data_IF_505375661860
#
_entry.id   IF_505375661860
#
_cell.length_a   1.000
_cell.length_b   1.000
_cell.length_c   1.000
_cell.angle_alpha   90.00
_cell.angle_beta   90.00
_cell.angle_gamma   90.00
#
_symmetry.space_group_name_H-M   'P 1'
#
loop_
_entity.id
_entity.type
_entity.pdbx_description
1 polymer ?
#
# COMPACT_ATOMS: atom_id res chain seq x y z
N UNK A 1 -34.00 2.15 -55.00
CA UNK A 1 -32.45 2.21 -55.10
C UNK A 1 -31.83 0.67 -54.84
N UNK A 2 -31.17 0.48 -55.29
CA UNK A 2 -29.80 -0.23 -55.27
C UNK A 2 -29.05 -0.45 -53.85
N UNK A 3 -29.52 -0.96 -52.64
CA UNK A 3 -28.54 -0.96 -51.72
C UNK A 3 -27.37 -1.79 -52.17
N UNK A 4 -25.96 -0.77 -51.90
CA UNK A 4 -24.70 -0.76 -51.89
C UNK A 4 -24.74 -2.01 -51.24
N UNK A 5 -24.59 -3.45 -52.03
CA UNK A 5 -24.18 -4.64 -51.07
C UNK A 5 -22.58 -4.70 -51.24
N UNK A 6 -21.50 -4.24 -50.90
CA UNK A 6 -20.17 -4.13 -50.66
C UNK A 6 -19.77 -5.67 -50.20
N UNK A 7 -19.43 -6.16 -51.21
CA UNK A 7 -18.63 -7.47 -51.07
C UNK A 7 -17.51 -7.46 -50.15
N UNK A 8 -17.01 -6.75 -49.71
CA UNK A 8 -15.97 -6.24 -48.59
C UNK A 8 -16.61 -6.74 -47.17
N UNK A 9 -15.02 -7.69 -46.78
CA UNK A 9 -15.35 -8.16 -45.01
C UNK A 9 -15.70 -7.16 -43.92
N UNK A 10 -16.90 -6.85 -43.61
CA UNK A 10 -17.61 -6.17 -42.36
C UNK A 10 -16.71 -6.06 -41.10
N UNK A 11 -15.67 -5.29 -40.95
CA UNK A 11 -14.56 -5.74 -39.65
C UNK A 11 -15.34 -4.97 -38.90
N UNK A 12 -16.30 -4.35 -38.74
CA UNK A 12 -16.86 -3.54 -37.84
C UNK A 12 -18.41 -4.76 -37.27
N UNK A 13 -18.12 -5.54 -37.66
CA UNK A 13 -19.56 -6.92 -37.48
C UNK A 13 -18.72 -7.95 -36.48
N UNK A 14 -17.60 -7.89 -37.28
CA UNK A 14 -16.67 -8.86 -36.83
C UNK A 14 -15.42 -8.63 -35.24
N UNK A 15 -15.90 -7.45 -35.21
CA UNK A 15 -15.44 -6.71 -34.28
C UNK A 15 -16.40 -7.28 -32.62
N UNK A 16 -17.21 -6.89 -33.14
CA UNK A 16 -17.99 -7.16 -31.78
C UNK A 16 -17.82 -8.35 -31.06
N UNK A 17 -16.96 -8.68 -29.90
CA UNK A 17 -16.68 -9.57 -29.37
C UNK A 17 -18.19 -10.28 -28.46
N UNK A 18 -18.20 -11.66 -28.35
CA UNK A 18 -19.36 -12.32 -27.98
C UNK A 18 -19.76 -11.45 -26.30
N UNK A 19 -20.62 -11.35 -26.02
CA UNK A 19 -21.49 -10.83 -24.79
C UNK A 19 -20.95 -11.58 -23.83
N UNK A 20 -20.82 -12.77 -23.95
CA UNK A 20 -20.50 -13.98 -23.04
C UNK A 20 -18.76 -13.80 -22.74
N UNK A 21 -18.47 -13.75 -23.41
CA UNK A 21 -16.89 -13.85 -23.15
C UNK A 21 -16.48 -12.31 -22.28
N UNK A 22 -16.80 -11.38 -22.46
CA UNK A 22 -17.03 -9.97 -21.72
C UNK A 22 -17.59 -10.43 -20.36
N UNK A 23 -18.87 -10.82 -20.03
CA UNK A 23 -19.29 -11.06 -18.61
C UNK A 23 -18.03 -12.05 -17.96
N UNK A 24 -17.40 -13.20 -18.60
CA UNK A 24 -16.24 -13.89 -17.85
C UNK A 24 -15.71 -13.35 -17.26
N UNK A 25 -14.88 -12.38 -18.43
CA UNK A 25 -13.88 -11.52 -17.90
C UNK A 25 -14.13 -10.28 -16.42
N UNK A 26 -15.07 -10.10 -16.21
CA UNK A 26 -15.93 -9.27 -15.72
C UNK A 26 -15.90 -9.89 -14.29
N UNK A 27 -16.62 -11.34 -14.44
CA UNK A 27 -17.03 -11.63 -12.95
C UNK A 27 -15.18 -12.28 -12.47
N UNK A 28 -14.47 -12.10 -13.32
CA UNK A 28 -12.62 -12.75 -12.85
C UNK A 28 -12.77 -11.08 -11.96
N UNK A 29 -13.00 -10.44 -12.87
CA UNK A 29 -11.84 -9.23 -11.86
C UNK A 29 -12.62 -8.23 -10.63
N UNK A 30 -14.14 -8.97 -10.65
CA UNK A 30 -14.76 -8.51 -9.27
C UNK A 30 -13.77 -9.82 -8.27
N UNK A 31 -13.80 -10.53 -8.83
CA UNK A 31 -13.24 -12.26 -7.95
C UNK A 31 -11.97 -11.30 -7.13
N UNK A 32 -11.10 -11.04 -8.23
CA UNK A 32 -9.96 -11.41 -7.79
C UNK A 32 -10.04 -9.51 -7.17
N UNK A 33 -10.86 -8.69 -7.82
CA UNK A 33 -10.82 -7.05 -6.60
C UNK A 33 -11.54 -7.43 -4.74
N UNK A 34 -12.11 -8.17 -4.98
CA UNK A 34 -12.51 -8.62 -3.66
C UNK A 34 -12.02 -9.24 -2.82
N UNK A 35 -11.03 -10.18 -3.12
CA UNK A 35 -10.25 -10.80 -2.28
C UNK A 35 -8.55 -10.16 -2.24
N UNK A 36 -8.45 -9.30 -2.88
CA UNK A 36 -7.28 -8.58 -2.83
C UNK A 36 -7.49 -7.18 -2.06
N UNK A 37 -9.05 -6.61 -1.99
CA UNK A 37 -9.35 -5.53 -1.15
C UNK A 37 -9.55 -6.69 0.44
N UNK A 38 -10.31 -7.77 0.63
CA UNK A 38 -10.59 -8.17 2.08
C UNK A 38 -8.78 -8.70 2.75
N UNK A 39 -8.11 -9.41 1.97
CA UNK A 39 -6.41 -8.85 2.14
C UNK A 39 -6.34 -7.85 2.64
N UNK A 40 -6.29 -6.69 2.17
CA UNK A 40 -5.78 -5.32 2.32
C UNK A 40 -6.50 -4.96 3.66
N UNK A 41 -7.65 -4.74 3.86
CA UNK A 41 -8.38 -4.41 4.90
C UNK A 41 -8.23 -5.41 6.65
N UNK A 42 -7.73 -6.94 6.10
CA UNK A 42 -7.20 -7.22 7.36
C UNK A 42 -5.74 -7.21 7.26
N UNK A 43 -4.89 -6.62 6.51
CA UNK A 43 -3.26 -6.26 6.70
C UNK A 43 -3.70 -4.94 7.54
N UNK A 44 -4.70 -4.03 7.68
CA UNK A 44 -4.71 -2.88 8.03
C UNK A 44 -4.81 -2.64 9.25
N UNK A 45 -5.94 -3.38 9.34
CA UNK A 45 -6.73 -4.07 11.08
C UNK A 45 -5.95 -4.82 11.89
N UNK A 46 -4.92 -6.06 11.34
CA UNK A 46 -3.40 -6.35 12.32
C UNK A 46 -2.94 -5.09 12.41
N UNK A 47 -2.40 -4.01 11.76
CA UNK A 47 -1.89 -2.74 11.11
C UNK A 47 -1.97 -2.02 12.52
N UNK A 48 -3.53 -1.30 13.03
CA UNK A 48 -3.66 -0.34 13.67
C UNK A 48 -3.95 -1.34 15.08
N UNK A 49 -4.26 -2.29 15.49
CA UNK A 49 -4.07 -2.87 16.69
C UNK A 49 -2.34 -3.40 17.34
N UNK A 50 -1.84 -3.37 16.65
CA UNK A 50 -0.50 -3.23 16.75
C UNK A 50 -0.22 -2.62 18.01
N UNK A 51 -0.03 -1.02 17.89
CA UNK A 51 -0.08 -0.25 19.02
C UNK A 51 -0.15 -0.94 20.53
N UNK A 52 -1.99 -0.74 20.25
CA UNK A 52 -2.64 -1.34 22.20
C UNK A 52 -2.00 -2.76 22.61
N UNK A 53 -1.14 -3.86 21.63
CA UNK A 53 -0.75 -4.75 22.26
C UNK A 53 0.96 -4.96 22.40
N UNK A 54 1.25 -3.76 22.13
CA UNK A 54 3.11 -3.62 22.08
C UNK A 54 3.49 -4.39 20.80
N UNK A 55 3.12 -4.83 20.02
CA UNK A 55 3.45 -5.40 19.02
C UNK A 55 4.16 -4.54 18.10
N UNK A 56 4.69 -3.60 17.71
CA UNK A 56 4.87 -2.18 17.32
C UNK A 56 6.38 -2.04 17.16
N UNK A 57 6.96 -3.31 17.46
CA UNK A 57 8.40 -3.94 17.20
C UNK A 57 8.29 -5.04 16.59
N UNK A 58 7.54 -6.29 16.83
CA UNK A 58 7.34 -7.60 16.95
C UNK A 58 7.98 -7.62 15.46
N UNK A 59 9.29 -9.08 14.96
CA UNK A 59 9.49 -9.33 13.79
C UNK A 59 8.64 -9.87 13.50
N UNK A 60 7.58 -10.55 13.78
CA UNK A 60 6.49 -11.74 13.26
C UNK A 60 6.20 -10.79 12.61
N UNK A 61 5.41 -9.26 13.00
CA UNK A 61 4.56 -8.34 12.29
C UNK A 61 5.07 -7.93 11.01
N UNK A 62 6.34 -7.55 11.10
CA UNK A 62 7.29 -6.88 10.61
C UNK A 62 7.17 -8.17 8.64
N UNK A 63 7.32 -9.73 9.25
CA UNK A 63 7.63 -10.56 8.32
C UNK A 63 6.14 -11.03 7.57
N UNK A 64 4.97 -10.38 8.04
CA UNK A 64 3.93 -10.73 7.80
C UNK A 64 3.67 -9.59 6.91
N UNK A 65 3.77 -8.50 6.94
CA UNK A 65 3.51 -7.19 6.46
C UNK A 65 4.04 -7.44 5.06
N UNK A 66 5.11 -7.58 5.22
CA UNK A 66 6.18 -7.44 4.30
C UNK A 66 5.76 -8.82 2.59
N UNK A 67 5.49 -9.57 3.73
CA UNK A 67 4.75 -11.45 2.63
C UNK A 67 3.43 -10.84 2.52
N UNK A 68 2.31 -10.23 2.83
CA UNK A 68 1.12 -10.25 2.51
C UNK A 68 1.36 -9.13 1.13
N UNK A 69 2.23 -8.05 1.54
CA UNK A 69 2.76 -7.19 0.03
C UNK A 69 3.02 -7.49 -0.65
N UNK A 70 4.20 -8.67 -0.79
CA UNK A 70 4.57 -9.42 -1.88
C UNK A 70 3.40 -10.35 -2.50
N UNK A 71 2.85 -11.22 -2.28
CA UNK A 71 1.82 -11.96 -2.52
C UNK A 71 0.67 -11.05 -2.67
N UNK A 72 0.07 -10.13 -2.59
CA UNK A 72 -0.72 -8.78 -3.15
C UNK A 72 -0.23 -8.54 -4.63
N UNK A 73 0.96 -7.93 -4.41
CA UNK A 73 1.78 -7.52 -5.45
C UNK A 73 2.11 -8.34 -7.04
N UNK A 74 2.27 -9.41 -6.39
CA UNK A 74 2.22 -10.65 -7.36
C UNK A 74 1.15 -10.83 -7.95
N UNK A 75 0.07 -11.52 -7.02
CA UNK A 75 -1.46 -11.08 -7.49
C UNK A 75 -2.20 -10.40 -8.54
N UNK A 76 -1.52 -8.59 -8.19
CA UNK A 76 -2.06 -7.70 -9.06
C UNK A 76 -1.44 -8.21 -10.19
N UNK A 77 -0.21 -8.00 -10.29
CA UNK A 77 0.72 -8.40 -11.82
C UNK A 77 -0.37 -9.47 -12.18
N UNK A 78 -0.23 -11.15 -12.02
CA UNK A 78 -0.55 -12.09 -12.37
C UNK A 78 -1.84 -11.92 -13.24
N UNK A 79 -3.11 -11.08 -12.73
CA UNK A 79 -4.47 -11.29 -12.80
C UNK A 79 -4.98 -9.64 -13.27
N UNK A 80 -4.82 -8.68 -12.52
CA UNK A 80 -5.20 -7.32 -12.89
C UNK A 80 -4.30 -6.64 -14.38
N UNK A 81 -3.03 -7.22 -14.67
CA UNK A 81 -2.69 -7.05 -15.87
C UNK A 81 -3.20 -8.38 -16.97
N UNK A 82 -3.78 -9.02 -16.65
CA UNK A 82 -4.09 -10.55 -17.62
C UNK A 82 -3.08 -10.36 -18.28
N UNK A 83 -1.67 -10.62 -17.69
CA UNK A 83 -0.18 -11.26 -18.36
C UNK A 83 -0.52 -12.55 -17.99
N UNK A 84 -1.23 -13.24 -17.56
CA UNK A 84 -1.33 -15.12 -17.50
C UNK A 84 -1.10 -15.77 -18.50
N UNK A 85 -2.60 -15.26 -19.50
CA UNK A 85 -2.82 -15.42 -21.03
C UNK A 85 -2.19 -15.09 -21.95
N UNK A 86 -1.42 -13.86 -21.76
CA UNK A 86 -0.72 -12.94 -22.86
C UNK A 86 0.27 -13.32 -23.71
N UNK A 87 0.80 -12.39 -24.45
CA UNK A 87 2.12 -12.80 -25.30
C UNK A 87 3.19 -13.32 -24.61
N UNK A 88 4.08 -13.92 -24.59
CA UNK A 88 5.41 -13.64 -23.52
C UNK A 88 6.11 -12.60 -23.44
N UNK A 89 6.46 -12.02 -24.60
CA UNK A 89 7.14 -10.40 -24.63
C UNK A 89 6.42 -9.27 -24.00
N UNK A 90 4.65 -8.98 -23.91
CA UNK A 90 4.11 -8.20 -23.27
C UNK A 90 4.32 -8.53 -21.46
N UNK A 91 4.35 -10.18 -21.36
CA UNK A 91 4.55 -10.13 -19.95
C UNK A 91 6.46 -9.57 -19.61
N UNK A 92 7.09 -9.86 -20.10
CA UNK A 92 8.59 -8.86 -19.70
C UNK A 92 8.66 -7.58 -19.75
N UNK A 93 8.20 -6.88 -20.99
CA UNK A 93 8.15 -5.65 -20.71
C UNK A 93 7.12 -4.75 -19.87
N UNK A 94 6.43 -5.65 -19.02
CA UNK A 94 5.51 -5.05 -18.13
C UNK A 94 6.27 -5.46 -16.52
N UNK A 95 6.64 -6.71 -16.86
CA UNK A 95 7.34 -7.39 -15.49
C UNK A 95 8.71 -6.73 -15.25
N UNK A 96 9.27 -6.40 -15.78
CA UNK A 96 11.08 -6.11 -16.19
C UNK A 96 11.04 -4.70 -15.23
N UNK A 97 10.51 -3.49 -16.01
CA UNK A 97 10.71 -2.59 -14.97
C UNK A 97 9.78 -2.46 -13.91
N UNK A 98 8.56 -3.11 -13.51
CA UNK A 98 8.36 -3.61 -12.07
C UNK A 98 9.17 -4.01 -11.50
N UNK A 99 9.94 -5.25 -11.59
CA UNK A 99 10.95 -5.68 -10.54
C UNK A 99 12.12 -5.14 -10.35
N UNK A 100 12.11 -4.33 -11.47
CA UNK A 100 13.50 -3.47 -11.34
C UNK A 100 13.07 -2.24 -10.48
N UNK A 101 12.52 -1.74 -10.33
CA UNK A 101 11.81 -0.36 -9.86
C UNK A 101 11.47 -0.63 -8.12
N UNK A 102 11.04 -2.09 -7.94
CA UNK A 102 10.81 -2.31 -6.43
C UNK A 102 12.32 -2.78 -5.77
N UNK A 103 13.17 -3.47 -6.61
CA UNK A 103 14.29 -3.78 -6.07
C UNK A 103 15.34 -2.59 -6.08
N UNK A 104 15.25 -1.63 -7.01
CA UNK A 104 15.73 -0.35 -6.43
C UNK A 104 14.93 0.49 -5.50
N UNK A 105 13.57 0.58 -5.34
CA UNK A 105 13.28 1.29 -4.37
C UNK A 105 13.42 0.41 -2.80
N UNK A 106 13.59 -0.76 -2.57
CA UNK A 106 13.89 -1.39 -1.44
C UNK A 106 15.54 -1.13 -1.28
N UNK A 107 16.26 -1.48 -2.26
CA UNK A 107 17.32 -0.96 -1.98
C UNK A 107 17.65 0.46 -1.50
N UNK A 108 17.20 1.81 -1.89
CA UNK A 108 17.52 3.52 -1.71
C UNK A 108 16.80 3.58 -0.31
N UNK A 109 15.22 2.69 0.17
CA UNK A 109 14.91 2.94 1.34
C UNK A 109 15.52 2.25 2.42
N UNK A 110 16.26 0.79 2.17
CA UNK A 110 17.20 0.55 3.32
C UNK A 110 18.33 0.95 3.52
N UNK A 111 19.12 1.45 2.41
CA UNK A 111 20.48 2.31 2.54
C UNK A 111 20.17 4.05 3.83
N UNK A 112 19.18 4.31 2.87
CA UNK A 112 18.35 5.59 3.03
C UNK A 112 18.33 5.81 4.90
N UNK A 113 17.50 4.78 5.22
CA UNK A 113 16.87 4.57 6.58
C UNK A 113 17.61 3.79 7.23
N UNK A 114 19.12 3.34 7.13
CA UNK A 114 19.91 2.42 7.83
C UNK A 114 20.88 3.68 8.08
N UNK A 115 21.26 4.81 6.77
CA UNK A 115 21.99 5.99 7.25
C UNK A 115 21.46 7.03 7.85
N UNK A 116 20.56 7.34 7.46
CA UNK A 116 19.25 8.53 8.62
C UNK A 116 19.02 8.07 10.47
N UNK A 117 19.61 6.48 10.55
CA UNK A 117 19.22 5.84 11.65
C UNK A 117 20.41 5.86 12.70
N UNK A 118 21.74 6.57 11.86
CA UNK A 118 22.91 6.30 12.73
C UNK A 118 22.63 8.30 13.45
N UNK A 119 23.05 7.63 14.67
CA UNK A 119 23.03 9.00 15.55
C UNK A 119 24.32 10.21 15.54
N UNK A 120 25.09 10.10 14.69
CA UNK A 120 26.35 10.90 14.01
C UNK A 120 25.57 11.92 12.89
N UNK A 121 24.17 11.07 12.54
CA UNK A 121 23.75 11.87 10.97
C UNK A 121 22.29 12.57 11.19
N UNK A 122 22.84 13.12 12.32
CA UNK A 122 21.24 13.61 12.88
C UNK A 122 21.30 15.24 12.77
N UNK A 123 20.18 15.73 11.79
CA UNK A 123 20.08 17.04 11.61
C UNK A 123 20.29 18.20 12.26
N UNK A 124 20.37 19.36 12.32
CA UNK A 124 19.70 20.64 13.16
C UNK A 124 18.35 20.48 13.44
N UNK A 125 17.85 20.12 12.32
CA UNK A 125 15.95 19.97 12.76
C UNK A 125 15.90 18.71 13.27
N UNK A 126 16.74 18.15 13.19
CA UNK A 126 16.15 16.63 14.05
C UNK A 126 15.87 17.25 15.29
N UNK A 127 16.89 18.12 16.31
CA UNK A 127 16.61 18.49 17.24
C UNK A 127 16.03 19.68 17.96
N UNK A 128 15.29 19.83 17.23
CA UNK A 128 14.66 21.27 17.02
C UNK A 128 13.21 20.38 17.35
N UNK A 129 12.78 18.90 16.82
CA UNK A 129 11.77 18.27 16.90
C UNK A 129 11.27 17.59 18.53
N UNK A 130 12.80 17.33 18.68
CA UNK A 130 13.32 16.61 20.24
C UNK A 130 13.30 17.46 20.90
N UNK A 131 13.56 18.56 21.17
CA UNK A 131 13.40 19.84 21.81
C UNK A 131 11.83 20.57 22.21
N UNK A 132 11.05 20.62 21.04
CA UNK A 132 9.82 20.94 20.89
C UNK A 132 8.85 19.63 21.20
N UNK A 133 9.21 18.43 21.04
CA UNK A 133 8.23 17.67 21.98
C UNK A 133 8.44 17.56 23.60
N UNK A 134 10.22 17.91 23.86
CA UNK A 134 10.13 17.76 25.41
C UNK A 134 9.28 18.94 26.25
N UNK A 135 9.71 20.22 25.09
CA UNK A 135 9.38 21.49 25.86
C UNK A 135 7.34 21.48 25.81
N UNK A 136 6.58 20.57 24.70
CA UNK A 136 5.05 20.13 24.67
C UNK A 136 5.13 19.16 25.88
N UNK A 137 6.05 18.59 26.13
CA UNK A 137 5.41 17.48 27.26
C UNK A 137 5.57 17.94 28.70
N UNK A 138 6.89 18.93 29.07
CA UNK A 138 6.97 19.56 29.85
C UNK A 138 5.92 20.55 30.49
N UNK A 139 5.11 21.27 29.21
CA UNK A 139 3.92 22.44 29.58
C UNK A 139 2.78 21.38 29.84
N UNK A 140 2.67 20.35 29.50
CA UNK A 140 0.91 19.57 29.82
C UNK A 140 1.61 19.15 30.89
N UNK A 141 2.48 18.83 31.50
CA UNK A 141 2.85 18.06 32.73
C UNK A 141 2.75 19.38 33.92
N UNK A 142 3.19 20.91 33.46
CA UNK A 142 3.35 21.91 35.18
C UNK A 142 1.84 22.26 34.94
N UNK A 143 0.76 22.23 33.62
CA UNK A 143 -0.29 22.52 33.92
C UNK A 143 -1.56 21.83 34.44
N UNK A 144 -0.99 19.94 34.09
CA UNK A 144 -1.15 19.13 34.94
C UNK A 144 -0.97 18.93 36.89
N UNK A 145 0.26 19.85 36.93
CA UNK A 145 0.68 20.12 38.53
C UNK A 145 -0.12 21.05 38.99
N UNK A 146 -0.30 21.93 38.02
CA UNK A 146 -1.23 23.44 38.43
C UNK A 146 -3.04 23.09 38.62
N UNK A 147 -3.31 22.29 37.50
CA UNK A 147 -4.59 21.84 37.80
C UNK A 147 -5.13 20.91 38.77
N UNK A 148 -4.30 20.06 39.13
CA UNK A 148 -4.21 19.01 40.36
C UNK A 148 -3.90 20.11 42.16
N UNK A 149 -3.02 20.71 42.12
CA UNK A 149 -2.96 21.99 43.10
C UNK A 149 -3.93 22.76 43.14
N UNK A 150 -4.94 23.42 42.28
CA UNK A 150 -5.84 24.31 42.54
C UNK A 150 -6.95 23.40 42.93
N UNK A 151 -7.39 22.25 42.14
CA UNK A 151 -8.44 20.87 42.69
C UNK A 151 -8.54 20.58 44.00
N UNK A 152 -7.32 20.82 44.37
CA UNK A 152 -6.79 19.98 45.70
C UNK A 152 -7.30 20.62 47.24
N UNK A 153 -7.24 22.23 46.70
CA UNK A 153 -7.63 23.58 47.74
C UNK A 153 -8.95 23.84 47.82
N UNK A 154 -9.94 23.20 46.57
CA UNK A 154 -11.10 23.75 46.61
C UNK A 154 -12.36 22.46 47.06
N UNK A 155 -11.56 21.37 47.76
CA UNK A 155 -11.76 20.32 48.47
C UNK A 155 -12.07 20.73 50.45
N UNK A 156 -11.43 21.07 50.93
CA UNK A 156 -11.57 21.75 51.97
C UNK A 156 -11.78 22.83 52.39
#
# INVERSE_FOLDING_TARGET
MSEFHDDYPHYETMSNHDEAHGKAARKVLWKVFWVMLFITIFELAIGSMAPGHGWTGALWLKVLFIGLTVVKAAAIVLWFMHLGHEVKFFKYIILLPYITFILYAIFIILVEGVYSGYPRNVTRVDKIFIDQQKELKNHHGEEAQQTEATHGEEHH
#
